data_IF_712147624272
#
_entry.id   IF_712147624272
#
_cell.length_a   1.000
_cell.length_b   1.000
_cell.length_c   1.000
_cell.angle_alpha   90.00
_cell.angle_beta   90.00
_cell.angle_gamma   90.00
#
_symmetry.space_group_name_H-M   'P 1'
#
loop_
_entity.id
_entity.type
_entity.pdbx_description
1 polymer ?
#
# COMPACT_ATOMS: atom_id res chain seq x y z
N UNK A 1 23.23 6.94 3.74
CA UNK A 1 23.32 7.49 2.53
C UNK A 1 23.33 6.20 1.67
N UNK A 2 24.71 5.51 2.41
CA UNK A 2 24.37 3.71 1.65
C UNK A 2 23.47 3.26 2.06
N UNK A 3 22.67 3.14 3.22
CA UNK A 3 21.95 2.43 3.50
C UNK A 3 20.65 2.49 2.84
N UNK A 4 20.20 3.25 2.16
CA UNK A 4 19.02 3.61 1.51
C UNK A 4 19.11 2.99 0.64
N UNK A 5 20.32 3.85 -0.44
CA UNK A 5 20.22 2.68 -1.71
C UNK A 5 20.67 1.45 -1.53
N UNK A 6 20.88 0.44 -0.42
CA UNK A 6 20.89 -1.31 -0.35
C UNK A 6 19.72 -1.73 -0.04
N UNK A 7 19.10 -0.62 0.47
CA UNK A 7 17.64 -0.94 0.68
C UNK A 7 16.82 -0.74 -0.55
N UNK A 8 16.19 -0.03 -1.53
CA UNK A 8 15.68 -0.09 -2.67
C UNK A 8 17.04 -0.96 -3.36
N UNK A 9 17.76 -1.29 -3.58
CA UNK A 9 18.19 -2.53 -4.65
C UNK A 9 18.21 -3.97 -4.16
N UNK A 10 17.74 -3.79 -2.50
CA UNK A 10 17.10 -5.00 -1.86
C UNK A 10 15.91 -5.39 -2.57
N UNK A 11 15.11 -4.28 -2.26
CA UNK A 11 13.58 -4.52 -2.56
C UNK A 11 12.89 -4.78 -3.84
N UNK A 12 14.21 -3.72 -4.68
CA UNK A 12 13.91 -4.26 -6.44
C UNK A 12 14.50 -6.01 -6.59
N UNK A 13 15.36 -6.30 -5.58
CA UNK A 13 15.82 -7.79 -6.21
C UNK A 13 14.45 -8.65 -5.74
N UNK A 14 13.92 -8.61 -4.50
CA UNK A 14 12.17 -9.04 -4.13
C UNK A 14 11.74 -9.28 -5.00
N UNK A 15 11.57 -7.94 -5.51
CA UNK A 15 10.47 -7.83 -6.60
C UNK A 15 10.84 -8.60 -7.70
N UNK A 16 12.15 -9.33 -8.42
CA UNK A 16 11.97 -9.84 -8.96
C UNK A 16 12.52 -11.34 -9.15
N UNK A 17 12.57 -11.69 -7.47
CA UNK A 17 12.40 -13.13 -6.94
C UNK A 17 11.72 -13.50 -7.39
N UNK A 18 10.20 -12.85 -6.33
CA UNK A 18 8.79 -12.90 -6.38
C UNK A 18 8.18 -12.87 -7.52
N UNK A 19 8.14 -12.20 -8.85
CA UNK A 19 7.25 -12.68 -10.12
C UNK A 19 8.64 -13.43 -10.69
N UNK A 20 9.66 -13.82 -10.24
CA UNK A 20 10.52 -15.38 -11.69
C UNK A 20 9.63 -16.51 -10.94
N UNK A 21 9.28 -16.62 -9.95
CA UNK A 21 9.01 -17.90 -9.10
C UNK A 21 7.18 -17.99 -9.32
N UNK A 22 6.81 -16.47 -9.32
CA UNK A 22 5.42 -16.76 -9.71
C UNK A 22 5.23 -16.55 -11.03
N UNK A 23 5.25 -15.90 -11.74
CA UNK A 23 5.53 -16.57 -13.18
C UNK A 23 5.96 -17.69 -13.92
N UNK A 24 6.34 -18.41 -13.33
CA UNK A 24 7.19 -20.11 -13.51
C UNK A 24 6.03 -20.81 -13.44
N UNK A 25 4.87 -20.86 -12.15
CA UNK A 25 3.58 -20.99 -12.20
C UNK A 25 2.72 -20.44 -12.43
N UNK A 26 2.73 -19.87 -13.93
CA UNK A 26 1.72 -18.95 -14.63
C UNK A 26 0.94 -17.77 -13.96
N UNK A 27 1.22 -17.14 -12.84
CA UNK A 27 0.76 -15.80 -12.07
C UNK A 27 1.39 -15.08 -12.65
N UNK A 28 0.64 -14.33 -12.95
CA UNK A 28 1.25 -12.38 -13.85
C UNK A 28 0.76 -11.16 -12.96
N UNK A 29 -0.06 -11.72 -11.43
CA UNK A 29 -0.38 -10.27 -10.54
C UNK A 29 0.03 -10.64 -9.22
N UNK A 30 0.91 -9.57 -8.68
CA UNK A 30 0.48 -9.80 -6.95
C UNK A 30 -0.01 -8.57 -6.63
N UNK A 31 -0.43 -8.99 -5.44
CA UNK A 31 -1.16 -8.36 -4.36
C UNK A 31 -0.42 -7.71 -3.54
N UNK A 32 0.91 -6.99 -3.89
CA UNK A 32 1.86 -5.98 -3.68
C UNK A 32 2.14 -4.59 -4.24
N UNK A 33 2.83 -3.58 -3.72
CA UNK A 33 2.86 -3.19 -2.22
C UNK A 33 2.13 -3.04 -1.65
N UNK A 34 2.76 -3.63 -0.29
CA UNK A 34 1.85 -2.53 1.02
C UNK A 34 2.30 -1.34 0.92
N UNK A 35 1.14 -0.62 0.76
CA UNK A 35 1.60 1.00 0.89
C UNK A 35 1.14 1.57 2.27
N UNK A 36 0.71 0.97 3.37
CA UNK A 36 0.37 1.14 5.03
C UNK A 36 1.57 2.22 5.43
N UNK A 37 1.02 3.10 6.20
CA UNK A 37 2.26 3.38 6.91
C UNK A 37 2.22 2.51 8.07
N UNK A 38 3.74 2.32 9.13
CA UNK A 38 3.66 1.68 10.09
C UNK A 38 3.35 2.97 11.62
N UNK A 39 2.25 2.84 11.81
CA UNK A 39 1.67 3.93 13.16
C UNK A 39 1.65 3.02 14.23
N UNK A 40 2.17 1.87 14.58
CA UNK A 40 2.71 1.04 15.60
C UNK A 40 1.44 1.05 16.69
N UNK A 41 0.11 0.70 15.74
CA UNK A 41 -1.04 0.05 16.21
C UNK A 41 -1.54 -0.59 16.00
N UNK A 42 -1.40 -0.80 14.41
CA UNK A 42 -2.09 -1.97 13.58
C UNK A 42 -1.48 -3.56 13.62
N UNK A 43 -2.41 -3.96 14.29
CA UNK A 43 -1.54 -5.65 14.44
C UNK A 43 -1.54 -6.48 12.96
N UNK A 44 -2.64 -5.59 11.73
CA UNK A 44 -2.63 -6.50 10.84
C UNK A 44 -2.01 -5.76 9.92
N UNK A 45 -1.08 -4.91 10.22
CA UNK A 45 -0.08 -4.17 9.40
C UNK A 45 1.43 -4.27 9.68
N UNK A 46 1.63 -3.53 10.69
CA UNK A 46 2.95 -4.07 11.73
C UNK A 46 3.82 -4.06 10.93
N UNK A 47 4.63 -5.24 10.59
CA UNK A 47 5.66 -5.63 10.42
C UNK A 47 5.36 -5.85 8.68
N UNK A 48 4.38 -5.93 7.88
CA UNK A 48 4.18 -5.66 6.82
C UNK A 48 3.99 -4.57 6.18
N UNK A 49 4.05 -3.15 6.52
CA UNK A 49 4.52 -2.21 5.98
C UNK A 49 6.60 -2.27 6.03
N UNK A 50 6.85 -1.53 4.71
CA UNK A 50 7.55 -1.22 4.50
C UNK A 50 8.24 0.05 5.98
N UNK A 51 7.99 0.97 6.43
CA UNK A 51 8.69 1.98 7.19
C UNK A 51 7.28 2.96 7.41
N UNK A 52 7.08 3.84 8.94
CA UNK A 52 6.28 4.67 9.11
C UNK A 52 6.62 5.84 8.32
N UNK A 53 7.25 6.76 7.54
CA UNK A 53 7.77 7.68 7.00
C UNK A 53 7.10 7.62 5.42
N UNK A 54 6.66 8.03 4.98
CA UNK A 54 6.19 8.31 3.44
C UNK A 54 6.47 7.68 2.08
N UNK A 55 7.77 8.76 2.18
CA UNK A 55 8.82 9.08 1.24
C UNK A 55 9.69 7.57 1.14
N UNK A 56 10.10 6.80 2.51
CA UNK A 56 10.43 5.47 2.63
C UNK A 56 9.81 4.81 1.89
N UNK A 57 8.77 4.24 2.03
CA UNK A 57 7.31 3.54 1.47
C UNK A 57 7.41 3.54 0.46
N UNK A 58 7.40 4.46 -0.19
CA UNK A 58 7.36 5.47 -1.67
C UNK A 58 8.55 4.41 -2.46
N UNK A 59 10.11 5.04 -2.19
CA UNK A 59 11.29 4.80 -2.45
C UNK A 59 11.08 3.13 -2.73
N UNK A 60 11.24 2.70 -1.67
CA UNK A 60 10.91 0.72 -1.47
C UNK A 60 9.61 0.19 -2.35
N UNK A 61 8.69 1.24 -2.23
CA UNK A 61 7.63 0.32 -3.52
C UNK A 61 7.96 0.51 -4.51
N UNK A 62 8.21 1.54 -5.00
CA UNK A 62 8.49 2.55 -6.22
C UNK A 62 9.89 0.86 -6.73
N UNK A 63 10.86 0.46 -5.90
CA UNK A 63 11.85 -0.51 -6.55
C UNK A 63 11.42 -1.62 -6.25
N UNK A 64 10.45 -2.19 -5.66
CA UNK A 64 9.58 -3.56 -5.47
C UNK A 64 8.43 -3.59 -6.84
N UNK A 65 8.12 -2.66 -7.11
CA UNK A 65 7.39 -2.35 -8.47
C UNK A 65 8.19 -3.00 -9.58
N UNK A 66 9.26 -2.15 -9.22
CA UNK A 66 10.41 -2.36 -10.84
C UNK A 66 10.90 -3.65 -11.10
N UNK A 67 11.46 -4.46 -9.66
CA UNK A 67 11.84 -5.63 -9.52
C UNK A 67 10.46 -7.14 -10.09
N UNK A 68 9.45 -6.80 -9.58
CA UNK A 68 7.96 -7.04 -10.65
C UNK A 68 8.17 -7.13 -11.99
N UNK A 69 8.18 -6.04 -12.29
CA UNK A 69 7.62 -5.48 -13.75
C UNK A 69 9.21 -6.14 -14.66
N UNK A 70 10.40 -6.49 -14.04
CA UNK A 70 11.50 -7.14 -14.60
C UNK A 70 11.20 -8.06 -14.83
N UNK A 71 10.52 -8.83 -13.93
CA UNK A 71 10.20 -10.44 -13.53
C UNK A 71 9.12 -10.71 -14.62
N UNK A 72 8.18 -9.56 -15.30
CA UNK A 72 7.11 -9.42 -16.07
C UNK A 72 5.56 -10.06 -14.85
N UNK A 73 5.98 -9.48 -14.03
CA UNK A 73 4.66 -9.04 -13.26
C UNK A 73 4.02 -8.08 -13.09
N UNK A 74 2.55 -7.82 -13.26
CA UNK A 74 1.52 -6.44 -12.23
C UNK A 74 1.48 -6.58 -10.94
N UNK A 75 1.83 -5.57 -10.29
CA UNK A 75 1.40 -5.25 -9.28
C UNK A 75 -0.22 -4.45 -8.52
N UNK A 76 0.18 -4.56 -7.15
CA UNK A 76 -1.72 -3.97 -7.00
C UNK A 76 -0.98 -2.98 -5.68
N UNK A 77 -1.11 -2.13 -5.90
CA UNK A 77 -0.80 -1.49 -4.55
C UNK A 77 -2.33 -1.41 -3.40
N UNK A 78 -1.72 -1.34 -1.68
CA UNK A 78 -2.81 -1.72 -1.07
C UNK A 78 -2.51 -1.41 0.20
N UNK A 79 -3.39 -0.81 1.33
CA UNK A 79 -5.17 -1.30 0.90
C UNK A 79 -5.48 0.82 1.68
N UNK A 80 -5.48 1.14 0.21
CA UNK A 80 -6.05 2.58 0.24
C UNK A 80 -7.15 2.58 0.53
N UNK A 81 -7.27 4.02 1.17
CA UNK A 81 -6.29 5.17 1.61
C UNK A 81 -5.08 4.89 2.24
N UNK A 82 -5.19 4.09 2.93
CA UNK A 82 -4.24 3.36 4.48
C UNK A 82 -4.87 3.07 5.24
N UNK A 83 -4.38 1.97 5.78
CA UNK A 83 -4.89 0.88 6.82
C UNK A 83 -4.20 1.13 8.25
N UNK A 84 -3.22 1.62 8.30
CA UNK A 84 -1.84 1.81 8.98
C UNK A 84 -2.69 1.97 10.06
N UNK A 85 -3.06 3.18 10.68
CA UNK A 85 -3.64 3.63 11.62
C UNK A 85 -4.97 3.20 12.24
N UNK A 86 -5.35 2.18 11.77
CA UNK A 86 -6.88 1.40 12.37
C UNK A 86 -5.82 0.57 13.12
N UNK A 87 -6.51 0.60 14.70
CA UNK A 87 -6.75 -0.49 15.36
C UNK A 87 -7.99 -1.37 15.24
N UNK A 88 -8.27 -2.73 15.49
CA UNK A 88 -8.89 -3.27 15.22
C UNK A 88 -9.05 -4.63 14.71
N UNK A 89 -9.57 -5.61 15.87
CA UNK A 89 -9.99 -6.80 15.45
C UNK A 89 -11.84 -6.93 14.61
N UNK A 90 -11.24 -7.42 13.85
CA UNK A 90 -12.09 -7.00 12.31
C UNK A 90 -13.23 -8.73 12.19
N UNK A 91 -13.07 -9.03 13.68
CA UNK A 91 -14.49 -10.22 14.31
C UNK A 91 -15.25 -9.55 14.99
N UNK A 92 -15.33 -7.81 15.45
CA UNK A 92 -15.70 -7.56 16.37
C UNK A 92 -16.75 -6.33 15.56
N UNK A 93 -16.07 -5.24 14.36
CA UNK A 93 -16.61 -4.05 13.87
C UNK A 93 -16.01 -3.79 13.18
N UNK A 94 -16.52 -3.05 11.73
CA UNK A 94 -15.80 -2.13 10.70
C UNK A 94 -14.84 -1.22 11.41
N UNK A 95 -13.55 -1.59 10.87
CA UNK A 95 -12.78 -0.29 11.21
C UNK A 95 -12.89 1.12 10.81
N UNK A 96 -12.59 2.03 11.67
CA UNK A 96 -12.63 3.08 11.58
C UNK A 96 -11.23 4.19 11.65
N UNK A 97 -11.12 4.91 10.73
CA UNK A 97 -10.15 6.27 10.83
C UNK A 97 -10.89 7.74 10.84
N UNK A 98 -10.55 8.23 12.13
CA UNK A 98 -11.40 9.31 12.51
C UNK A 98 -10.23 10.44 11.86
N UNK A 99 -9.18 10.25 10.67
CA UNK A 99 -8.31 11.21 10.17
C UNK A 99 -8.95 12.06 9.43
N UNK A 100 -8.34 13.38 9.24
CA UNK A 100 -9.14 14.38 7.71
C UNK A 100 -8.61 13.67 6.51
N UNK A 101 -9.26 13.94 5.94
CA UNK A 101 -8.60 14.41 4.58
C UNK A 101 -7.69 14.76 4.16
N UNK A 102 -7.01 15.93 4.65
CA UNK A 102 -5.81 16.90 4.51
C UNK A 102 -4.44 16.23 5.54
N UNK A 103 -5.32 14.69 6.39
CA UNK A 103 -4.08 14.41 7.32
C UNK A 103 -3.91 13.12 6.38
N UNK A 104 -4.84 12.37 5.75
CA UNK A 104 -4.95 12.02 4.94
C UNK A 104 -4.06 11.91 3.99
N UNK A 105 -4.12 13.01 3.37
CA UNK A 105 -3.34 13.27 2.33
C UNK A 105 -2.01 13.82 2.31
N UNK A 106 -1.81 14.20 3.66
CA UNK A 106 -0.23 14.88 3.75
C UNK A 106 0.50 13.62 3.99
N UNK A 107 0.24 12.22 4.70
CA UNK A 107 0.63 10.99 4.92
C UNK A 107 0.35 9.86 4.12
N UNK A 108 -0.37 9.28 4.13
CA UNK A 108 -0.95 7.97 3.72
C UNK A 108 -1.23 7.75 2.38
N UNK A 109 -1.43 8.81 1.86
CA UNK A 109 -2.12 8.55 0.26
C UNK A 109 -1.00 8.99 -0.27
N UNK A 110 0.30 9.38 0.24
CA UNK A 110 1.81 10.04 -0.39
C UNK A 110 2.36 8.78 -1.38
N UNK A 111 2.37 7.63 -0.77
CA UNK A 111 3.36 6.11 -1.32
C UNK A 111 1.58 5.51 -2.78
N UNK A 112 0.90 5.79 -2.46
CA UNK A 112 -0.39 5.62 -3.51
C UNK A 112 0.29 6.87 -4.58
N UNK A 113 0.20 7.74 -4.33
CA UNK A 113 0.11 9.13 -5.28
C UNK A 113 1.39 9.00 -5.88
N UNK A 114 2.32 8.07 -5.68
CA UNK A 114 3.95 8.72 -5.93
C UNK A 114 3.57 6.98 -7.14
N UNK A 115 3.36 5.53 -6.28
CA UNK A 115 3.41 4.52 -7.28
C UNK A 115 2.76 4.47 -8.56
N UNK A 116 1.17 5.49 -8.50
CA UNK A 116 0.25 5.99 -9.65
C UNK A 116 1.47 6.46 -10.46
N UNK A 117 2.13 7.13 -10.28
CA UNK A 117 2.78 8.28 -11.12
C UNK A 117 4.01 7.54 -11.70
N UNK A 118 4.34 6.44 -10.63
CA UNK A 118 4.95 5.34 -11.41
C UNK A 118 4.80 4.37 -12.62
N UNK A 119 3.17 3.90 -12.69
CA UNK A 119 2.72 3.62 -13.63
C UNK A 119 2.07 2.43 -12.94
N UNK A 120 1.77 2.41 -11.62
CA UNK A 120 0.66 1.20 -10.73
C UNK A 120 -0.61 0.87 -11.48
N UNK A 121 -0.78 -0.73 -12.25
CA UNK A 121 -1.81 -1.14 -12.89
C UNK A 121 -2.94 -1.17 -12.11
N UNK A 122 -3.23 -1.81 -10.60
CA UNK A 122 -3.69 -1.87 -10.16
C UNK A 122 -3.87 -1.26 -8.41
N UNK A 123 -4.91 -0.99 -7.98
CA UNK A 123 -4.84 -0.51 -6.80
C UNK A 123 -6.05 -1.53 -5.87
N UNK A 124 -6.17 -1.43 -4.42
CA UNK A 124 -6.85 -2.52 -3.65
C UNK A 124 -7.52 -1.43 -2.78
N UNK A 125 -8.68 -1.06 -1.98
CA UNK A 125 -8.90 -0.65 -1.40
C UNK A 125 -9.02 -1.21 0.08
N UNK A 126 -9.13 -0.47 0.88
CA UNK A 126 -8.96 -1.05 2.06
C UNK A 126 -10.78 -1.29 2.80
N UNK A 127 -11.32 -2.42 3.50
CA UNK A 127 -12.53 -2.17 4.10
C UNK A 127 -12.24 -1.60 5.87
N UNK A 128 -12.14 -0.17 5.19
CA UNK A 128 -11.89 1.01 6.73
C UNK A 128 -13.01 2.04 6.65
N UNK A 129 -14.13 2.33 7.37
CA UNK A 129 -14.47 3.60 7.07
C UNK A 129 -13.79 5.16 7.08
N UNK A 130 -13.88 6.34 6.73
CA UNK A 130 -13.48 7.18 6.71
C UNK A 130 -14.16 8.25 7.46
N UNK A 131 -14.69 8.07 8.71
CA UNK A 131 -16.22 9.29 8.55
C UNK A 131 -16.01 11.02 7.91
N UNK A 132 -14.63 11.57 8.57
CA UNK A 132 -14.11 12.30 8.11
C UNK A 132 -14.06 12.93 6.33
N UNK A 133 -14.20 11.81 5.41
CA UNK A 133 -14.54 11.73 4.48
C UNK A 133 -15.59 11.40 3.77
N UNK A 134 -16.53 9.62 4.31
CA UNK A 134 -17.26 9.45 3.73
C UNK A 134 -17.28 8.72 4.87
N UNK A 135 -18.94 9.03 5.25
CA UNK A 135 -19.26 8.16 6.98
C UNK A 135 -20.16 7.05 6.85
N UNK A 136 -20.61 7.13 5.35
CA UNK A 136 -21.50 5.94 5.04
C UNK A 136 -20.88 4.44 4.77
N UNK A 137 -19.91 4.79 3.72
CA UNK A 137 -19.30 3.29 3.24
C UNK A 137 -18.08 3.04 3.33
N UNK A 138 -17.52 2.30 3.42
CA UNK A 138 -15.80 1.76 3.66
C UNK A 138 -15.16 2.11 2.32
N UNK A 139 -13.83 2.28 2.37
CA UNK A 139 -13.18 2.80 0.87
C UNK A 139 -13.62 2.24 -0.48
N UNK A 140 -13.58 0.84 0.20
CA UNK A 140 -13.71 0.11 -1.35
C UNK A 140 -15.23 -0.03 -1.64
N UNK A 141 -16.04 0.84 -1.17
CA UNK A 141 -17.75 0.96 -1.91
C UNK A 141 -17.86 2.25 -1.45
N UNK A 142 -17.21 2.94 -1.34
CA UNK A 142 -17.31 4.72 -1.05
C UNK A 142 -16.84 5.49 -2.76
N UNK A 143 -17.96 6.07 -3.27
CA UNK A 143 -17.60 6.59 -4.76
C UNK A 143 -17.21 8.17 -4.26
N UNK A 144 -16.92 8.47 -3.02
CA UNK A 144 -16.22 9.45 -2.86
C UNK A 144 -14.51 8.95 -3.27
N UNK A 145 -13.95 7.77 -2.58
CA UNK A 145 -12.90 7.29 -2.46
C UNK A 145 -12.53 6.63 -4.15
N UNK A 146 -13.48 6.06 -4.59
CA UNK A 146 -13.23 5.23 -5.93
C UNK A 146 -13.96 6.28 -7.58
N UNK A 147 -14.95 7.02 -6.92
CA UNK A 147 -15.76 7.53 -8.36
C UNK A 147 -14.77 8.75 -8.76
N UNK A 148 -14.62 8.45 -9.81
CA UNK A 148 -14.27 9.73 -10.93
C UNK A 148 -15.17 10.80 -11.43
#
# INVERSE_FOLDING_TARGET
QHGAAMADKMAETVGWVLATELRACGIDLSFTPVLDLDWGECAVIGNRSFHQQPAVVSSLAVALQRGLARGGMACCGKHFPGHGAVSGDSHLTLPEDNRSWEELWADDIQPFKDLIHNGMPALMPAHVVYPKVDPTEPAGFSTIWLGG
#
